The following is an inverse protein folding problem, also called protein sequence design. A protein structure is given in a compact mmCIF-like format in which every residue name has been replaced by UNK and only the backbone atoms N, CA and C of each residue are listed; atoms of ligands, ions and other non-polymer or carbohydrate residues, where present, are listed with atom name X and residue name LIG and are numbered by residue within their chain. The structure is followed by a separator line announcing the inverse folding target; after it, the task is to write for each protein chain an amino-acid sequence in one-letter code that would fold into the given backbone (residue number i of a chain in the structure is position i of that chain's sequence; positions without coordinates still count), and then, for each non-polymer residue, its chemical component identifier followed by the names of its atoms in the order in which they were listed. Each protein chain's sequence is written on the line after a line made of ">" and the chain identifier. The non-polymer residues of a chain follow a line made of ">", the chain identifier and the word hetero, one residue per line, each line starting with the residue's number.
data_IF_368707286545
#
_entry.id   IF_368707286545
#
_cell.length_a   1.000
_cell.length_b   1.000
_cell.length_c   1.000
_cell.angle_alpha   90.00
_cell.angle_beta   90.00
_cell.angle_gamma   90.00
#
_symmetry.space_group_name_H-M   'P 1'
#
loop_
_entity.id
_entity.type
_entity.pdbx_description
1 polymer ?
#
# COMPACT_ATOMS: atom_id res chain seq x y z
N UNK A 1 -5.42 14.52 -16.21
CA UNK A 1 -4.39 13.81 -15.59
C UNK A 1 -4.59 12.42 -14.94
N UNK A 2 -4.23 11.33 -15.94
CA UNK A 2 -4.27 10.04 -15.06
C UNK A 2 -3.87 9.84 -14.54
N UNK A 3 -3.59 9.00 -12.96
CA UNK A 3 -2.67 8.83 -11.80
C UNK A 3 -1.60 8.09 -12.44
N UNK A 4 -0.83 8.76 -11.72
CA UNK A 4 1.01 8.25 -11.71
C UNK A 4 0.80 6.73 -10.98
N UNK A 5 1.08 5.49 -11.55
CA UNK A 5 1.55 5.37 -10.84
C UNK A 5 2.50 4.35 -9.94
N UNK A 6 2.60 4.42 -8.86
CA UNK A 6 3.84 3.89 -7.73
C UNK A 6 3.59 2.65 -7.23
N UNK A 7 5.43 1.98 -7.47
CA UNK A 7 5.58 1.07 -6.92
C UNK A 7 6.08 1.12 -5.61
N UNK A 8 5.81 0.32 -4.51
CA UNK A 8 6.31 0.15 -3.11
C UNK A 8 5.87 -0.70 -2.79
N UNK A 9 6.49 -0.82 -0.61
CA UNK A 9 6.56 -2.09 -0.28
C UNK A 9 5.04 -1.41 0.97
N UNK A 10 3.90 -2.55 0.98
CA UNK A 10 3.24 -2.17 2.16
C UNK A 10 3.91 -2.74 3.02
N UNK A 11 4.10 -1.65 4.30
CA UNK A 11 4.14 -2.04 5.80
C UNK A 11 3.16 -2.68 6.34
N UNK A 12 1.83 -2.27 6.28
CA UNK A 12 0.74 -2.72 7.17
C UNK A 12 -0.58 -2.81 6.34
N UNK A 13 -1.84 -3.26 6.89
CA UNK A 13 -2.54 -3.39 5.95
C UNK A 13 -3.70 -2.00 6.10
N UNK A 14 -4.46 -1.82 5.40
CA UNK A 14 -5.39 -0.42 5.56
C UNK A 14 -6.53 -1.05 6.19
N UNK A 15 -6.77 -0.01 7.85
CA UNK A 15 -7.80 -0.39 8.32
C UNK A 15 -8.50 0.90 8.55
N UNK A 16 -10.25 0.69 8.25
CA UNK A 16 -11.12 1.67 8.20
C UNK A 16 -10.54 2.39 9.92
N UNK A 17 -10.56 4.14 9.99
CA UNK A 17 -10.16 4.91 11.37
C UNK A 17 -9.21 4.56 11.79
N UNK A 18 -8.21 3.60 11.71
CA UNK A 18 -6.86 3.53 12.30
C UNK A 18 -5.68 4.01 11.19
N UNK A 19 -6.03 4.26 10.07
CA UNK A 19 -5.35 4.90 8.90
C UNK A 19 -4.51 3.87 8.40
N UNK A 20 -3.72 4.60 7.08
CA UNK A 20 -2.59 3.77 6.57
C UNK A 20 -2.71 3.70 4.61
N UNK A 21 -1.60 4.41 3.93
CA UNK A 21 -0.95 3.35 2.85
C UNK A 21 0.42 3.96 2.87
N UNK A 22 1.15 3.21 3.26
CA UNK A 22 2.97 3.57 2.82
C UNK A 22 3.49 3.43 1.60
N UNK A 23 3.91 4.51 0.86
CA UNK A 23 4.39 4.44 -0.22
C UNK A 23 5.92 4.77 -0.15
N UNK A 24 6.99 4.13 -0.14
CA UNK A 24 8.01 4.05 -0.37
C UNK A 24 8.46 4.34 -1.78
N UNK A 25 9.16 5.44 -2.46
CA UNK A 25 9.29 5.87 -3.96
C UNK A 25 10.71 4.89 -3.72
N UNK A 26 11.22 4.36 -4.89
CA UNK A 26 12.66 3.82 -4.95
C UNK A 26 13.21 4.31 -3.87
N UNK A 27 13.79 5.83 -4.54
CA UNK A 27 14.74 6.60 -3.17
C UNK A 27 14.45 6.98 -2.26
N UNK A 28 13.45 5.63 -1.02
CA UNK A 28 13.52 5.94 -0.04
C UNK A 28 12.68 7.20 0.74
N UNK A 29 11.84 7.99 -0.34
CA UNK A 29 11.48 8.79 0.71
C UNK A 29 9.97 9.51 0.29
N UNK A 30 9.27 8.83 0.56
CA UNK A 30 7.61 8.85 1.48
C UNK A 30 7.17 7.78 2.18
N UNK A 31 6.54 8.81 3.43
CA UNK A 31 5.14 7.77 3.97
C UNK A 31 4.09 8.50 4.08
N UNK A 32 3.33 7.96 3.87
CA UNK A 32 1.57 8.71 3.74
C UNK A 32 1.25 7.79 4.59
N UNK A 33 0.61 8.73 5.57
CA UNK A 33 -0.33 8.07 6.84
C UNK A 33 -1.45 9.11 6.85
N UNK A 34 -2.58 8.59 5.95
CA UNK A 34 -3.42 9.08 5.97
C UNK A 34 -5.23 8.30 6.59
N UNK A 35 -5.79 8.79 7.47
CA UNK A 35 -7.07 8.27 8.00
C UNK A 35 -8.30 7.07 6.50
N UNK A 36 -7.81 6.27 6.72
CA UNK A 36 -8.69 5.52 5.80
C UNK A 36 -10.24 5.45 6.82
N UNK A 37 -11.54 5.62 5.18
CA UNK A 37 -12.57 6.24 5.54
C UNK A 37 -13.76 4.81 4.54
N UNK A 38 -13.07 4.16 3.04
CA UNK A 38 -13.58 2.65 3.21
C UNK A 38 -11.96 2.25 2.91
N UNK A 39 -11.98 0.79 2.70
CA UNK A 39 -11.74 -0.13 1.76
C UNK A 39 -12.54 -0.96 1.17
N UNK A 40 -12.42 -1.62 -0.43
CA UNK A 40 -13.22 -2.23 -1.08
C UNK A 40 -12.10 -3.42 -1.51
N UNK A 41 -12.34 -4.47 -1.29
CA UNK A 41 -11.82 -5.62 -1.75
C UNK A 41 -12.28 -6.33 -3.01
N UNK A 42 -11.56 -6.91 -4.02
CA UNK A 42 -11.85 -7.89 -4.66
C UNK A 42 -12.18 -9.53 -4.89
N UNK A 43 -13.06 -9.87 -5.23
CA UNK A 43 -13.03 -11.53 -4.64
C UNK A 43 -11.60 -12.10 -5.20
N UNK A 44 -10.94 -11.31 -5.44
CA UNK A 44 -9.48 -12.05 -5.81
C UNK A 44 -8.05 -12.04 -4.73
N UNK A 45 -8.50 -10.90 -3.80
CA UNK A 45 -7.92 -10.24 -2.07
C UNK A 45 -6.80 -9.37 -3.46
N UNK A 46 -6.66 -9.48 -4.23
CA UNK A 46 -5.30 -8.80 -4.45
C UNK A 46 -4.93 -7.37 -5.48
N UNK A 47 -6.20 -6.69 -5.20
CA UNK A 47 -6.80 -5.82 -5.34
C UNK A 47 -7.60 -5.20 -4.52
N UNK A 48 -7.11 -3.83 -4.02
CA UNK A 48 -7.46 -2.96 -2.93
C UNK A 48 -8.00 -1.82 -3.49
N UNK A 49 -8.88 -1.16 -3.14
CA UNK A 49 -9.49 0.65 -3.30
C UNK A 49 -9.22 1.08 -1.90
N UNK A 50 -8.82 1.95 -1.61
CA UNK A 50 -8.06 2.50 -0.82
C UNK A 50 -8.47 4.03 -0.19
N UNK A 51 -10.02 4.47 0.31
CA UNK A 51 -10.64 5.93 0.41
C UNK A 51 -10.05 6.27 1.30
N UNK A 52 -9.34 7.43 1.32
CA UNK A 52 -8.68 8.71 2.21
C UNK A 52 -9.72 9.37 2.31
N UNK A 53 -9.54 10.88 3.23
CA UNK A 53 -10.31 12.39 3.21
C UNK A 53 -10.17 12.75 1.48
N UNK A 54 -8.95 12.67 1.07
CA UNK A 54 -8.38 13.67 0.09
C UNK A 54 -8.24 12.83 -1.37
N UNK A 55 -8.47 11.46 -1.42
CA UNK A 55 -7.63 10.62 -2.44
C UNK A 55 -8.58 9.04 -2.10
N UNK A 56 -8.17 8.79 -3.67
CA UNK A 56 -8.53 7.13 -3.54
C UNK A 56 -7.31 6.59 -4.31
N UNK A 57 -6.86 5.52 -3.63
CA UNK A 57 -5.98 4.84 -4.09
C UNK A 57 -6.32 3.30 -4.49
N UNK A 58 -5.88 2.55 -5.86
CA UNK A 58 -5.59 1.53 -6.38
C UNK A 58 -4.75 0.53 -5.90
N UNK A 59 -4.53 -0.43 -4.82
CA UNK A 59 -3.53 -1.36 -4.58
C UNK A 59 -3.39 -2.58 -4.95
N UNK A 60 -2.38 -3.20 -5.90
CA UNK A 60 -2.07 -4.50 -6.24
C UNK A 60 -0.97 -4.58 -5.55
N UNK A 61 -1.78 -5.93 -4.57
CA UNK A 61 -0.81 -6.61 -3.76
C UNK A 61 -0.28 -7.42 -4.62
N UNK A 62 1.69 -7.45 -4.73
CA UNK A 62 1.95 -9.07 -5.63
C UNK A 62 3.24 -9.49 -4.24
N UNK A 63 3.27 -10.84 -4.50
CA UNK A 63 3.63 -11.64 -3.69
C UNK A 63 5.17 -11.43 -3.75
N UNK A 64 6.42 -10.75 -3.52
CA UNK A 64 7.37 -10.83 -3.82
C UNK A 64 8.16 -12.33 -2.73
N UNK A 65 8.34 -13.24 -3.48
CA UNK A 65 9.65 -14.52 -2.53
C UNK A 65 9.88 -13.53 -1.97
N UNK A 66 9.42 -13.93 -0.70
CA UNK A 66 10.19 -13.56 0.94
C UNK A 66 11.83 -13.67 0.27
N UNK A 67 12.97 -12.67 -0.10
CA UNK A 67 13.91 -12.80 -0.42
C UNK A 67 14.95 -13.38 0.97
N UNK A 68 15.13 -14.66 1.09
CA UNK A 68 15.79 -15.42 2.42
C UNK A 68 16.53 -14.03 3.14
N UNK A 69 16.30 -13.79 4.39
CA UNK A 69 16.78 -13.03 5.14
C UNK A 69 18.70 -13.86 5.38
N UNK A 70 19.67 -13.18 4.38
CA UNK A 70 21.13 -13.68 4.65
C UNK A 70 21.52 -13.63 5.72
N UNK A 71 21.61 -14.80 7.03
CA UNK A 71 21.90 -14.52 7.90
C UNK A 71 23.41 -14.87 7.65
N UNK A 72 23.93 -13.56 7.88
CA UNK A 72 25.48 -13.45 7.93
C UNK A 72 26.07 -13.74 9.40
N UNK A 73 26.76 -15.03 9.54
CA UNK A 73 26.78 -15.55 10.78
C UNK A 73 28.37 -14.73 11.34
#
# INVERSE_FOLDING_TARGET
>A
MVGKSYEGFLISEPVVGRGMVIFRDPNGRRMVTTSVRRVLTTAEQRLLYVETENSVYRLAILDQEAQPASATG
#
